data_IF_163503025786
#
_entry.id   IF_163503025786
#
_cell.length_a   1.000
_cell.length_b   1.000
_cell.length_c   1.000
_cell.angle_alpha   90.00
_cell.angle_beta   90.00
_cell.angle_gamma   90.00
#
_symmetry.space_group_name_H-M   'P 1'
#
loop_
_entity.id
_entity.type
_entity.pdbx_description
1 polymer ?
#
# COMPACT_ATOMS: atom_id res chain seq x y z
N UNK A 1 7.02 16.65 12.21
CA UNK A 1 6.74 16.81 10.72
C UNK A 1 5.92 16.28 10.37
N UNK A 2 4.95 14.61 10.20
CA UNK A 2 4.22 14.54 9.66
C UNK A 2 3.29 14.57 10.86
N UNK A 3 2.83 14.99 11.76
CA UNK A 3 2.02 15.41 13.32
C UNK A 3 2.11 17.09 12.80
N UNK A 4 3.10 17.68 12.83
CA UNK A 4 3.08 19.32 12.25
C UNK A 4 2.43 19.79 11.19
N UNK A 5 2.31 18.86 10.25
CA UNK A 5 1.66 19.20 9.10
C UNK A 5 0.27 18.55 8.77
N UNK A 6 -0.61 18.19 9.99
CA UNK A 6 -2.12 17.89 9.61
C UNK A 6 -2.05 16.95 9.01
N UNK A 7 -1.58 15.84 9.15
CA UNK A 7 -1.39 14.59 8.20
C UNK A 7 -2.39 13.66 9.12
N UNK A 8 -3.16 12.85 8.30
CA UNK A 8 -4.68 12.26 8.82
C UNK A 8 -3.46 10.61 9.18
N UNK A 9 -2.53 10.23 8.32
CA UNK A 9 -1.91 8.84 8.67
C UNK A 9 -0.43 8.91 8.32
N UNK A 10 0.70 8.33 8.42
CA UNK A 10 2.07 8.04 7.95
C UNK A 10 2.05 6.56 7.22
N UNK A 11 3.07 6.67 6.61
CA UNK A 11 3.14 5.09 5.88
C UNK A 11 4.42 4.96 5.48
N UNK A 12 5.13 3.46 5.19
CA UNK A 12 6.64 3.10 4.49
C UNK A 12 5.77 2.06 3.54
N UNK A 13 6.51 2.41 2.19
CA UNK A 13 6.69 1.33 1.57
C UNK A 13 8.05 0.26 1.86
N UNK A 14 7.22 -1.09 2.19
CA UNK A 14 8.54 -2.10 2.11
C UNK A 14 8.78 -2.79 0.96
N UNK A 15 8.29 -2.66 -0.12
CA UNK A 15 8.79 -3.60 -1.71
C UNK A 15 8.97 -2.33 -2.44
N UNK A 16 10.07 -1.42 -2.10
CA UNK A 16 10.75 -1.09 -2.74
C UNK A 16 12.49 -1.39 -3.16
N UNK A 17 12.62 -2.48 -3.08
CA UNK A 17 13.58 -3.45 -2.87
C UNK A 17 14.44 -3.13 -4.67
N UNK A 18 13.45 -3.31 -5.78
CA UNK A 18 13.70 -3.53 -6.97
C UNK A 18 13.11 -1.91 -7.88
N UNK A 19 13.17 -1.15 -7.02
CA UNK A 19 12.69 0.50 -7.61
C UNK A 19 14.42 0.98 -8.06
N UNK A 20 14.65 0.72 -9.32
CA UNK A 20 15.30 1.40 -10.20
C UNK A 20 15.89 3.00 -9.51
N UNK A 21 14.98 3.36 -9.65
CA UNK A 21 14.92 4.84 -8.90
C UNK A 21 16.01 5.10 -7.66
N UNK A 22 15.31 4.29 -6.40
CA UNK A 22 16.47 4.56 -5.18
C UNK A 22 17.50 3.88 -5.38
N UNK A 23 18.01 2.87 -6.08
CA UNK A 23 19.77 2.18 -6.56
C UNK A 23 20.02 3.41 -6.96
N UNK A 24 19.45 4.11 -7.93
CA UNK A 24 20.27 5.58 -8.78
C UNK A 24 20.21 6.47 -8.10
N UNK A 25 19.64 6.75 -6.87
CA UNK A 25 20.15 7.53 -5.71
C UNK A 25 21.03 7.14 -4.60
N UNK A 26 21.23 6.09 -4.80
CA UNK A 26 22.73 5.29 -3.59
C UNK A 26 21.77 4.91 -2.26
N UNK A 27 20.26 4.55 -2.15
CA UNK A 27 20.17 4.35 -0.91
C UNK A 27 19.36 2.76 -1.13
N UNK A 28 20.61 2.35 0.03
CA UNK A 28 19.99 1.12 0.16
C UNK A 28 18.78 0.83 0.99
N UNK A 29 17.83 -0.30 0.18
CA UNK A 29 16.65 -0.67 0.84
C UNK A 29 16.92 -1.96 1.69
N UNK A 30 16.09 -2.16 2.87
CA UNK A 30 16.80 -3.24 3.66
C UNK A 30 15.15 -3.70 3.79
N UNK A 31 15.33 -5.14 4.10
CA UNK A 31 13.78 -6.07 4.28
C UNK A 31 13.55 -5.10 6.04
N UNK A 32 12.43 -5.12 6.52
CA UNK A 32 11.62 -4.99 7.62
C UNK A 32 11.40 -6.09 8.51
N UNK A 33 11.59 -6.53 9.91
CA UNK A 33 11.45 -7.08 10.71
C UNK A 33 10.14 -6.49 11.50
N UNK A 34 9.90 -7.09 12.41
CA UNK A 34 7.77 -7.21 13.01
C UNK A 34 8.99 -6.33 13.69
N UNK A 35 9.42 -5.78 14.57
CA UNK A 35 10.56 -5.34 15.80
C UNK A 35 10.79 -3.53 14.65
N UNK A 36 11.24 -3.33 13.52
CA UNK A 36 11.44 -2.33 12.86
C UNK A 36 9.89 -1.53 12.82
N UNK A 37 8.94 -2.88 12.26
CA UNK A 37 7.71 -2.02 11.78
C UNK A 37 6.83 -1.36 13.50
N UNK A 38 6.92 -2.44 14.11
CA UNK A 38 6.57 -2.00 15.61
C UNK A 38 7.19 -0.40 16.38
N UNK A 39 8.59 -0.37 15.97
CA UNK A 39 9.39 0.73 16.53
C UNK A 39 9.07 2.01 15.62
N UNK A 40 8.71 2.07 14.00
CA UNK A 40 8.23 2.71 13.35
C UNK A 40 6.72 3.40 13.76
N UNK A 41 5.80 2.34 14.28
CA UNK A 41 4.51 2.35 14.66
C UNK A 41 4.67 3.50 15.76
N UNK A 42 5.39 2.90 17.00
CA UNK A 42 5.35 3.48 17.99
C UNK A 42 6.72 5.32 18.31
N UNK A 43 6.91 5.20 16.57
CA UNK A 43 7.48 6.70 16.53
C UNK A 43 6.34 7.81 16.36
N UNK A 44 5.33 7.53 15.94
CA UNK A 44 4.69 8.32 15.60
C UNK A 44 2.88 7.87 16.69
N UNK A 45 1.71 9.14 16.71
CA UNK A 45 0.46 9.05 17.42
C UNK A 45 -0.10 9.00 16.39
N UNK A 46 -0.16 8.81 15.04
CA UNK A 46 -0.83 9.20 13.47
C UNK A 46 -1.18 7.65 13.12
N UNK A 47 -2.18 7.35 12.63
CA UNK A 47 -2.66 5.68 12.11
C UNK A 47 -0.88 5.43 11.07
N UNK A 48 -0.70 4.42 11.57
CA UNK A 48 0.66 3.78 10.77
C UNK A 48 0.32 2.86 9.58
N UNK A 49 0.63 3.12 8.24
CA UNK A 49 0.49 2.27 7.52
C UNK A 49 1.24 1.42 6.45
N UNK A 50 1.40 0.47 6.09
CA UNK A 50 2.77 -0.36 5.72
C UNK A 50 2.06 -0.59 4.16
N UNK A 51 2.69 -0.39 3.17
CA UNK A 51 2.59 -0.77 1.83
C UNK A 51 3.14 -1.48 1.22
N UNK A 52 3.36 -2.42 -0.22
CA UNK A 52 3.65 -3.43 -0.79
C UNK A 52 3.87 -4.66 -0.04
N UNK A 53 2.32 -4.87 0.96
CA UNK A 53 1.97 -6.44 1.22
C UNK A 53 1.49 -7.09 -0.01
N UNK A 54 1.99 -8.27 -0.53
CA UNK A 54 1.57 -9.07 -1.50
C UNK A 54 1.32 -10.79 -0.77
N UNK A 55 2.10 -10.93 0.15
CA UNK A 55 1.57 -12.30 1.07
C UNK A 55 1.04 -12.03 2.37
N UNK A 56 0.48 -13.13 2.62
CA UNK A 56 -0.24 -13.80 3.68
C UNK A 56 0.88 -13.45 5.19
N UNK A 57 2.07 -13.99 4.84
CA UNK A 57 2.88 -14.44 5.85
C UNK A 57 3.24 -12.31 6.43
N UNK A 58 3.24 -11.18 5.38
CA UNK A 58 3.73 -10.37 5.56
C UNK A 58 2.70 -9.25 6.54
N UNK A 59 1.43 -9.72 5.82
CA UNK A 59 0.56 -8.80 6.37
C UNK A 59 0.02 -9.49 7.94
N UNK A 60 0.53 -10.50 8.16
CA UNK A 60 0.40 -11.38 9.55
C UNK A 60 1.68 -10.66 10.44
N UNK A 61 3.00 -10.35 9.93
CA UNK A 61 3.79 -9.71 10.50
C UNK A 61 3.20 -8.01 10.46
N UNK A 62 2.62 -7.41 9.62
CA UNK A 62 1.86 -6.59 9.88
C UNK A 62 0.98 -6.12 11.12
N UNK A 63 0.37 -7.14 11.29
CA UNK A 63 -0.97 -7.05 12.37
C UNK A 63 0.04 -7.39 13.84
N UNK A 64 0.82 -8.03 13.52
CA UNK A 64 1.65 -8.77 14.96
C UNK A 64 2.50 -7.43 15.30
N UNK A 65 2.90 -6.44 14.76
CA UNK A 65 3.26 -5.05 14.68
C UNK A 65 2.55 -4.19 15.29
N UNK A 66 1.42 -4.38 15.12
CA UNK A 66 0.37 -2.98 15.84
C UNK A 66 -0.11 -2.22 14.72
N UNK A 67 0.50 -2.51 13.24
CA UNK A 67 0.19 -1.76 11.88
C UNK A 67 -1.15 -1.25 12.01
N UNK A 68 -1.60 -0.18 11.49
CA UNK A 68 -3.23 0.07 11.60
C UNK A 68 -3.98 -0.49 10.13
N UNK A 69 -2.91 0.10 9.30
CA UNK A 69 -3.29 -0.70 7.76
C UNK A 69 -2.27 -1.23 7.00
N UNK A 70 -2.82 -2.33 6.02
CA UNK A 70 -1.77 -2.33 5.01
C UNK A 70 -2.53 -1.70 3.76
N UNK A 71 -1.59 -1.85 2.78
CA UNK A 71 -1.82 -1.63 1.27
C UNK A 71 -1.13 -2.87 0.33
N UNK A 72 -2.35 -3.78 0.05
CA UNK A 72 -2.13 -4.98 -1.20
C UNK A 72 -1.54 -4.05 -2.26
N UNK A 73 -0.02 -3.98 -2.69
CA UNK A 73 0.22 -3.68 -3.67
C UNK A 73 1.49 -4.15 -4.36
N UNK A 74 1.86 -4.23 -5.34
CA UNK A 74 3.00 -4.58 -6.19
C UNK A 74 3.69 -3.43 -6.80
N UNK A 75 3.34 -2.25 -6.21
CA UNK A 75 3.62 -1.16 -6.82
C UNK A 75 3.75 -0.61 -8.26
N UNK A 76 2.40 -1.17 -8.60
CA UNK A 76 1.87 -1.31 -10.32
C UNK A 76 2.68 -2.04 -11.08
N UNK A 77 3.71 -3.56 -10.66
CA UNK A 77 3.99 -4.11 -11.43
C UNK A 77 5.60 -3.78 -11.50
N UNK A 78 6.03 -2.72 -11.05
CA UNK A 78 7.34 -2.08 -11.41
C UNK A 78 8.77 -2.50 -10.09
N UNK A 79 8.50 -3.20 -9.06
CA UNK A 79 8.98 -3.96 -8.17
C UNK A 79 9.94 -4.80 -8.72
N UNK A 80 9.38 -5.85 -8.69
CA UNK A 80 10.13 -7.58 -9.18
C UNK A 80 8.65 -8.14 -10.26
N UNK A 81 9.72 -8.43 -11.17
CA UNK A 81 9.28 -9.81 -12.06
C UNK A 81 8.66 -10.73 -11.67
N UNK A 82 7.58 -11.23 -12.37
CA UNK A 82 6.85 -12.57 -12.50
C UNK A 82 6.05 -12.49 -11.05
N UNK A 83 5.38 -11.47 -10.13
CA UNK A 83 4.77 -11.69 -9.25
C UNK A 83 3.34 -11.47 -9.99
N UNK A 84 2.35 -11.79 -8.83
CA UNK A 84 1.45 -12.36 -9.32
C UNK A 84 0.59 -10.67 -9.12
N UNK A 85 -0.62 -10.72 -9.80
CA UNK A 85 -1.65 -9.75 -9.52
C UNK A 85 -2.34 -9.40 -8.18
N UNK A 86 -2.02 -8.05 -8.07
CA UNK A 86 -3.19 -7.67 -6.94
C UNK A 86 -4.46 -8.25 -6.54
N UNK A 87 -4.77 -8.40 -7.17
CA UNK A 87 -6.52 -9.22 -6.87
C UNK A 87 -6.41 -10.75 -6.77
N UNK A 88 -5.28 -11.39 -7.48
CA UNK A 88 -5.25 -12.37 -6.96
C UNK A 88 -4.81 -13.37 -5.51
N UNK A 89 -4.13 -12.10 -5.18
CA UNK A 89 -3.67 -12.35 -3.35
C UNK A 89 -4.55 -11.78 -2.19
N UNK A 90 -5.69 -10.55 -2.89
CA UNK A 90 -6.85 -10.25 -2.04
C UNK A 90 -6.85 -11.28 -1.44
N UNK A 91 -7.71 -11.88 -2.11
CA UNK A 91 -9.18 -12.90 -1.39
C UNK A 91 -7.93 -13.88 -0.19
N UNK A 92 -7.12 -14.36 -0.21
CA UNK A 92 -6.61 -14.65 0.97
C UNK A 92 -5.62 -14.53 1.66
N UNK A 93 -4.83 -12.81 1.70
CA UNK A 93 -4.80 -12.16 2.57
C UNK A 93 -6.14 -11.59 3.49
N UNK A 94 -6.90 -11.26 2.94
CA UNK A 94 -8.33 -10.61 3.63
C UNK A 94 -9.07 -12.19 4.62
N UNK A 95 -8.75 -12.94 3.90
CA UNK A 95 -8.64 -14.48 4.91
C UNK A 95 -8.37 -14.31 6.05
N UNK A 96 -6.88 -14.01 5.52
CA UNK A 96 -6.36 -14.24 7.25
C UNK A 96 -6.26 -13.03 8.07
N UNK A 97 -6.94 -11.11 7.55
CA UNK A 97 -6.37 -10.65 8.25
C UNK A 97 -7.73 -9.56 8.43
N UNK A 98 -9.09 -9.74 7.89
CA UNK A 98 -10.02 -8.98 8.07
C UNK A 98 -10.28 -8.98 9.17
N UNK A 99 -10.77 -7.58 9.72
CA UNK A 99 -11.24 -7.49 10.59
C UNK A 99 -10.38 -7.20 12.14
N UNK A 100 -8.83 -7.70 11.38
CA UNK A 100 -7.73 -7.61 12.49
C UNK A 100 -7.14 -6.29 12.42
N UNK A 101 -7.25 -5.83 10.73
CA UNK A 101 -6.19 -4.49 10.31
C UNK A 101 -7.05 -4.06 8.84
N UNK A 102 -7.06 -2.60 8.58
CA UNK A 102 -7.79 -2.13 7.83
C UNK A 102 -7.02 -2.84 6.25
N UNK A 103 -7.45 -3.29 5.13
CA UNK A 103 -7.24 -3.32 4.16
C UNK A 103 -7.73 -2.28 3.12
N UNK A 104 -5.92 -2.06 2.83
CA UNK A 104 -6.27 -0.84 1.71
C UNK A 104 -5.50 -2.09 -0.12
N UNK A 105 -6.13 -1.58 -1.22
CA UNK A 105 -5.12 -2.16 -2.08
C UNK A 105 -5.19 -1.00 -3.45
N UNK A 106 -3.95 -1.32 -4.17
CA UNK A 106 -3.86 -0.30 -5.33
C UNK A 106 -3.54 -1.22 -6.46
N UNK A 107 -2.67 -1.10 -7.82
CA UNK A 107 -2.41 -1.12 -8.88
C UNK A 107 -3.73 -1.90 -9.83
N UNK A 108 -3.25 -1.02 -11.22
CA UNK A 108 -4.27 -1.62 -11.93
C UNK A 108 -5.40 -0.88 -12.24
N UNK A 109 -5.71 -0.16 -11.27
CA UNK A 109 -7.24 0.19 -11.22
C UNK A 109 -7.25 1.38 -12.22
N UNK A 110 -8.31 1.14 -13.28
CA UNK A 110 -8.54 2.15 -14.38
C UNK A 110 -10.46 2.49 -14.60
N UNK A 111 -10.98 1.86 -14.08
CA UNK A 111 -12.43 2.32 -13.75
C UNK A 111 -13.01 2.32 -12.57
N UNK A 112 -14.73 2.77 -12.03
CA UNK A 112 -15.15 2.45 -11.09
C UNK A 112 -15.33 0.82 -10.87
N UNK A 113 -15.56 -0.02 -12.02
CA UNK A 113 -15.66 -1.24 -11.88
C UNK A 113 -14.35 -2.31 -11.32
N UNK A 114 -13.53 -1.88 -11.35
CA UNK A 114 -11.67 -2.15 -10.59
C UNK A 114 -12.35 -1.75 -9.55
N UNK A 115 -12.77 -0.84 -8.93
CA UNK A 115 -12.58 -0.51 -7.73
C UNK A 115 -13.65 -1.57 -6.76
N UNK A 116 -14.63 -1.47 -7.38
CA UNK A 116 -15.39 -2.50 -7.10
C UNK A 116 -15.21 -4.22 -7.07
N UNK A 117 -14.63 -4.55 -7.93
CA UNK A 117 -13.91 -6.00 -8.16
C UNK A 117 -13.10 -6.14 -6.78
N UNK A 118 -12.21 -4.91 -6.61
CA UNK A 118 -11.06 -5.12 -5.01
C UNK A 118 -11.73 -5.25 -3.95
N UNK A 119 -13.18 -4.47 -3.96
CA UNK A 119 -13.91 -4.47 -2.47
C UNK A 119 -14.70 -5.74 -2.52
N UNK A 120 -15.32 -6.10 -3.41
CA UNK A 120 -15.10 -7.20 -3.22
C UNK A 120 -14.83 -8.81 -3.05
N UNK A 121 -13.34 -8.23 -3.77
CA UNK A 121 -12.53 -9.44 -3.15
C UNK A 121 -12.08 -9.41 -1.58
N UNK A 122 -12.29 -8.01 -0.95
CA UNK A 122 -11.80 -8.35 0.61
C UNK A 122 -10.98 -6.96 1.26
N UNK A 123 -10.82 -6.08 0.22
CA UNK A 123 -10.46 -4.74 0.57
C UNK A 123 -11.35 -3.76 1.19
N UNK A 124 -10.84 -2.83 2.07
CA UNK A 124 -12.01 -2.05 2.48
C UNK A 124 -11.74 -0.42 1.89
N UNK A 125 -10.86 -0.07 1.35
CA UNK A 125 -10.56 0.78 0.30
C UNK A 125 -9.60 0.41 -0.74
N UNK A 126 -9.49 1.06 -1.81
CA UNK A 126 -8.66 1.39 -2.78
C UNK A 126 -7.95 2.64 -3.53
N UNK A 127 -6.67 2.14 -3.69
CA UNK A 127 -5.87 3.48 -4.11
C UNK A 127 -5.79 3.95 -5.26
N UNK A 128 -5.90 4.89 -6.25
CA UNK A 128 -5.91 5.10 -7.20
C UNK A 128 -5.05 6.41 -7.84
N UNK A 129 -3.82 5.85 -8.77
CA UNK A 129 -2.49 6.75 -9.10
C UNK A 129 -3.02 7.43 -10.32
N UNK A 130 -2.35 6.93 -11.79
CA UNK A 130 -2.19 6.83 -12.62
C UNK A 130 -3.27 7.77 -13.57
N UNK A 131 -4.64 6.90 -13.21
CA UNK A 131 -6.32 8.16 -14.02
C UNK A 131 -6.02 9.71 -13.19
N UNK A 132 -6.07 9.41 -12.24
CA UNK A 132 -5.71 10.82 -11.29
C UNK A 132 -4.91 11.78 -12.07
N UNK A 133 -3.81 11.30 -12.10
CA UNK A 133 -2.56 11.89 -12.99
C UNK A 133 -2.82 12.48 -14.35
N UNK A 134 -3.49 11.53 -15.20
CA UNK A 134 -3.98 11.95 -16.52
C UNK A 134 -5.20 11.99 -16.29
N UNK A 135 -5.82 12.65 -15.63
CA UNK A 135 -6.91 13.55 -15.34
C UNK A 135 -6.75 14.82 -14.70
N UNK A 136 -5.50 15.16 -13.89
CA UNK A 136 -5.40 16.33 -13.65
C UNK A 136 -4.70 17.00 -14.44
N UNK A 137 -3.58 16.20 -15.21
CA UNK A 137 -3.01 17.03 -16.58
C UNK A 137 -4.19 17.61 -17.91
N UNK A 138 -5.19 16.63 -18.08
CA UNK A 138 -6.28 16.70 -19.00
C UNK A 138 -7.24 18.04 -18.64
N UNK A 139 -7.30 18.39 -17.89
CA UNK A 139 -8.18 18.76 -16.98
C UNK A 139 -8.43 19.82 -15.61
N UNK A 140 -7.14 19.83 -15.20
CA UNK A 140 -7.00 20.52 -14.34
C UNK A 140 -8.12 19.84 -12.63
N UNK A 141 -8.76 20.91 -11.77
CA UNK A 141 -9.34 20.31 -11.17
C UNK A 141 -10.38 19.65 -11.69
N UNK A 142 -11.16 19.71 -12.33
CA UNK A 142 -12.27 19.72 -13.28
C UNK A 142 -12.29 18.58 -13.90
N UNK A 143 -11.23 17.94 -14.43
CA UNK A 143 -10.74 16.61 -15.08
C UNK A 143 -10.78 15.70 -13.66
N UNK A 144 -10.65 16.19 -12.89
CA UNK A 144 -10.33 15.40 -11.61
C UNK A 144 -12.22 14.71 -10.59
N UNK A 145 -12.75 15.72 -10.72
CA UNK A 145 -14.36 15.60 -10.39
C UNK A 145 -14.77 14.73 -11.45
#
# INVERSE_FOLDING_TARGET
MAEESNAIAVGVDIDACGLVTLSMHGKKVVPKTVEDLTKLKNSTKLPFIVKGIMTVEDALMAVEAGVDAIVISNHGGRVLDCTPGVCEVIPSIAKAVKGKITILADGGVRTGVDVVKMIGLGADAVLIGRPFVTASFGGKTDGVK
#
